data_IF_826834380556
#
_entry.id   IF_826834380556
#
_cell.length_a   1.000
_cell.length_b   1.000
_cell.length_c   1.000
_cell.angle_alpha   90.00
_cell.angle_beta   90.00
_cell.angle_gamma   90.00
#
_symmetry.space_group_name_H-M   'P 1'
#
loop_
_entity.id
_entity.type
_entity.pdbx_description
1 polymer ?
#
# COMPACT_ATOMS: atom_id res chain seq x y z
N UNK A 1 -25.10 18.15 -0.15
CA UNK A 1 -24.10 16.97 1.17
C UNK A 1 -24.07 15.74 -0.18
N UNK A 2 -23.14 15.68 -0.80
CA UNK A 2 -23.04 14.63 -1.89
C UNK A 2 -22.70 13.49 -1.03
N UNK A 3 -23.62 12.16 -0.63
CA UNK A 3 -22.67 11.07 -0.30
C UNK A 3 -22.29 9.88 -1.18
N UNK A 4 -21.33 9.81 -1.26
CA UNK A 4 -20.25 9.07 -1.90
C UNK A 4 -20.36 7.83 -1.17
N UNK A 5 -21.18 6.63 -1.74
CA UNK A 5 -20.80 5.18 -1.03
C UNK A 5 -19.73 4.73 -1.97
N UNK A 6 -18.75 4.57 -1.15
CA UNK A 6 -17.87 3.58 -1.32
C UNK A 6 -18.27 2.04 -0.52
N UNK A 7 -18.07 1.29 -1.62
CA UNK A 7 -18.02 -0.33 -0.84
C UNK A 7 -17.06 -0.72 -1.59
N UNK A 8 -16.17 -1.11 -0.66
CA UNK A 8 -14.74 -1.58 -1.10
C UNK A 8 -15.09 -3.24 -0.78
N UNK A 9 -14.95 -4.45 -1.44
CA UNK A 9 -14.39 -5.76 -0.32
C UNK A 9 -13.00 -5.95 -0.99
N UNK A 10 -12.16 -6.18 0.08
CA UNK A 10 -10.81 -6.64 -0.13
C UNK A 10 -10.84 -8.17 0.83
N UNK A 11 -10.28 -8.94 -0.34
CA UNK A 11 -10.32 -10.44 -0.37
C UNK A 11 -8.62 -10.53 -0.43
N UNK A 12 -8.28 -10.71 0.97
CA UNK A 12 -6.71 -11.54 0.98
C UNK A 12 -6.67 -13.10 0.88
N UNK A 13 -5.96 -13.95 -0.32
CA UNK A 13 -5.92 -15.25 0.31
C UNK A 13 -4.53 -15.31 0.53
N UNK A 14 -4.49 -15.67 1.54
CA UNK A 14 -2.72 -16.27 1.80
C UNK A 14 -3.04 -18.15 1.43
N UNK A 15 -2.00 -18.00 0.59
CA UNK A 15 -1.25 -18.87 0.03
C UNK A 15 -0.36 -19.70 1.12
N UNK A 16 -0.98 -20.47 1.64
CA UNK A 16 -0.13 -21.38 2.96
C UNK A 16 0.39 -22.31 2.15
N UNK A 17 1.33 -22.17 2.06
CA UNK A 17 2.70 -23.00 1.81
C UNK A 17 3.54 -23.91 2.82
N UNK A 18 2.99 -24.45 3.65
CA UNK A 18 4.18 -24.83 4.50
C UNK A 18 2.49 -24.85 6.07
N UNK A 19 3.42 -25.65 6.99
CA UNK A 19 2.82 -25.69 8.60
C UNK A 19 2.49 -24.28 9.45
N UNK A 20 1.53 -24.42 9.84
CA UNK A 20 0.48 -22.87 10.06
C UNK A 20 1.32 -22.07 11.05
N UNK A 21 2.73 -21.47 10.50
CA UNK A 21 3.20 -20.78 11.36
C UNK A 21 4.28 -19.69 10.87
N UNK A 22 4.11 -19.85 9.19
CA UNK A 22 4.90 -19.46 8.61
C UNK A 22 4.32 -19.35 6.25
N UNK A 23 4.49 -17.92 6.00
CA UNK A 23 4.23 -17.81 4.75
C UNK A 23 5.66 -17.40 4.61
N UNK A 24 5.27 -17.74 2.75
CA UNK A 24 6.11 -17.26 1.79
C UNK A 24 5.66 -16.49 0.59
N UNK A 25 4.67 -16.17 0.44
CA UNK A 25 3.71 -15.38 -0.89
C UNK A 25 2.32 -14.66 -0.03
N UNK A 26 2.26 -13.91 -0.75
CA UNK A 26 0.82 -13.26 -0.53
C UNK A 26 0.56 -13.25 -1.73
N UNK A 27 -1.03 -13.37 -2.02
CA UNK A 27 -2.12 -12.72 -2.83
C UNK A 27 -2.90 -12.27 -2.29
N UNK A 28 -3.35 -10.92 -3.00
CA UNK A 28 -4.45 -9.74 -2.58
C UNK A 28 -5.42 -9.55 -4.05
N UNK A 29 -6.51 -9.64 -3.43
CA UNK A 29 -7.55 -9.16 -4.46
C UNK A 29 -8.65 -8.42 -4.15
N UNK A 30 -8.99 -6.95 -5.21
CA UNK A 30 -9.87 -5.99 -3.99
C UNK A 30 -11.20 -6.10 -5.43
N UNK A 31 -12.15 -5.53 -4.73
CA UNK A 31 -13.17 -4.97 -5.75
C UNK A 31 -13.81 -3.83 -5.49
N UNK A 32 -14.26 -2.72 -5.72
CA UNK A 32 -14.66 -1.62 -5.66
C UNK A 32 -16.18 -1.23 -6.55
N UNK A 33 -17.31 -0.56 -5.74
CA UNK A 33 -18.11 -0.08 -6.46
C UNK A 33 -18.74 1.05 -6.07
N UNK A 34 -18.44 2.33 -7.23
CA UNK A 34 -19.06 3.79 -6.65
C UNK A 34 -20.19 4.11 -7.45
N UNK A 35 -21.29 4.30 -7.02
CA UNK A 35 -22.29 4.94 -7.20
C UNK A 35 -22.60 6.08 -6.94
N UNK A 36 -22.27 7.08 -8.27
CA UNK A 36 -22.58 8.61 -7.41
C UNK A 36 -24.07 8.95 -7.84
N UNK A 37 -24.37 9.74 -7.03
CA UNK A 37 -25.88 10.32 -7.68
C UNK A 37 -26.18 10.82 -8.47
N UNK A 38 -25.66 11.67 -9.38
CA UNK A 38 -25.60 12.00 -10.50
C UNK A 38 -23.85 11.84 -11.50
N UNK A 39 -24.26 10.72 -12.23
CA UNK A 39 -23.52 10.25 -13.04
C UNK A 39 -23.79 8.06 -13.30
N UNK A 40 -22.68 7.98 -14.40
CA UNK A 40 -22.33 6.34 -14.30
C UNK A 40 -22.19 5.74 -13.05
N UNK A 41 -22.70 4.53 -12.96
CA UNK A 41 -21.71 3.71 -11.96
C UNK A 41 -20.26 3.61 -12.44
N UNK A 42 -19.26 3.26 -11.79
CA UNK A 42 -18.13 3.08 -12.08
C UNK A 42 -17.56 2.14 -10.72
N UNK A 43 -16.87 1.05 -11.72
CA UNK A 43 -16.26 -0.54 -10.97
C UNK A 43 -14.52 0.36 -10.61
N UNK A 44 -14.12 -0.36 -9.71
CA UNK A 44 -12.86 -1.10 -9.58
C UNK A 44 -12.28 -2.72 -9.51
N UNK A 45 -11.21 -2.95 -10.11
CA UNK A 45 -11.12 -4.08 -9.73
C UNK A 45 -9.12 -4.71 -9.54
N UNK A 46 -8.54 -5.02 -8.65
CA UNK A 46 -7.31 -4.97 -8.44
C UNK A 46 -7.01 -6.16 -7.74
N UNK A 47 -5.20 -6.68 -7.94
CA UNK A 47 -4.59 -7.62 -7.99
C UNK A 47 -3.19 -7.56 -7.64
N UNK A 48 -3.06 -8.06 -6.30
CA UNK A 48 -1.58 -7.72 -6.10
C UNK A 48 -0.96 -9.65 -5.42
N UNK A 49 0.57 -9.26 -5.33
CA UNK A 49 1.28 -10.14 -4.83
C UNK A 49 2.95 -10.06 -4.32
N UNK A 50 3.06 -10.57 -3.34
CA UNK A 50 4.23 -10.36 -2.98
C UNK A 50 5.19 -11.95 -2.49
N UNK A 51 6.09 -11.90 -2.98
CA UNK A 51 6.94 -12.85 -2.24
C UNK A 51 8.26 -12.51 -1.79
N UNK A 52 8.72 -13.39 -0.66
CA UNK A 52 9.21 -13.03 0.37
C UNK A 52 10.65 -14.16 0.37
N UNK A 53 11.61 -13.38 0.66
CA UNK A 53 12.98 -14.47 0.06
C UNK A 53 13.02 -15.42 1.54
N UNK A 54 12.34 -14.93 2.38
CA UNK A 54 12.63 -16.04 3.71
C UNK A 54 11.32 -15.98 4.14
N UNK A 55 10.78 -17.15 4.85
CA UNK A 55 9.30 -17.50 5.23
C UNK A 55 8.78 -16.73 6.14
N UNK A 56 7.94 -15.34 6.46
CA UNK A 56 7.53 -14.80 6.78
C UNK A 56 6.86 -15.50 8.07
N UNK A 57 7.49 -15.40 9.43
CA UNK A 57 7.34 -16.10 10.70
C UNK A 57 5.90 -14.89 11.29
N UNK A 58 4.39 -15.37 11.76
CA UNK A 58 3.67 -14.93 12.15
C UNK A 58 3.63 -14.84 13.34
N UNK A 59 4.33 -15.40 14.23
CA UNK A 59 4.30 -16.08 15.52
C UNK A 59 3.21 -15.23 16.09
N UNK A 60 3.53 -13.85 16.70
CA UNK A 60 1.63 -13.88 17.73
C UNK A 60 1.25 -12.33 17.31
N UNK A 61 2.16 -11.55 15.64
CA UNK A 61 1.56 -10.78 15.09
C UNK A 61 0.19 -10.66 14.76
N UNK A 62 -0.45 -9.99 14.22
CA UNK A 62 -1.58 -9.86 13.06
C UNK A 62 -0.80 -9.73 11.81
N UNK A 63 -1.65 -10.76 11.39
CA UNK A 63 -1.06 -11.59 10.19
C UNK A 63 -1.11 -9.85 8.49
N UNK A 64 -1.78 -9.09 8.53
CA UNK A 64 -1.27 -7.93 8.05
C UNK A 64 -0.14 -7.27 8.43
N UNK A 65 0.13 -7.56 9.58
CA UNK A 65 1.97 -7.17 9.72
C UNK A 65 2.93 -7.76 10.36
N UNK A 66 2.58 -9.06 9.72
CA UNK A 66 3.66 -9.99 10.55
C UNK A 66 4.73 -10.07 9.43
N UNK A 67 4.55 -9.87 8.26
CA UNK A 67 5.68 -9.39 6.89
C UNK A 67 7.01 -8.21 7.98
N UNK A 68 6.12 -7.10 8.38
CA UNK A 68 6.85 -5.67 8.67
C UNK A 68 7.59 -6.38 10.19
N UNK A 69 6.92 -6.97 11.23
CA UNK A 69 7.02 -6.88 12.14
C UNK A 69 8.51 -8.75 12.27
N UNK A 70 8.26 -9.37 11.27
CA UNK A 70 9.50 -10.19 10.96
C UNK A 70 10.92 -9.56 10.00
N UNK A 71 10.48 -8.39 9.73
CA UNK A 71 11.63 -7.25 8.61
C UNK A 71 11.96 -8.18 7.66
N UNK A 72 10.70 -8.92 6.98
CA UNK A 72 11.14 -9.77 5.79
C UNK A 72 11.08 -9.16 4.52
N UNK A 73 12.10 -9.11 4.12
CA UNK A 73 12.71 -8.69 2.43
C UNK A 73 11.83 -9.36 1.57
N UNK A 74 11.47 -8.44 0.44
CA UNK A 74 10.55 -9.34 -0.32
C UNK A 74 10.58 -8.06 -1.65
N UNK A 75 9.83 -9.04 -2.85
CA UNK A 75 9.47 -8.20 -3.99
C UNK A 75 7.52 -8.10 -4.16
N UNK A 76 7.29 -7.53 -4.86
CA UNK A 76 5.89 -7.19 -5.07
C UNK A 76 5.42 -6.47 -6.38
N UNK A 77 4.47 -6.87 -6.95
CA UNK A 77 3.56 -6.63 -7.93
C UNK A 77 2.20 -6.43 -7.49
N UNK A 78 2.00 -5.18 -8.38
CA UNK A 78 -0.07 -4.74 -8.02
C UNK A 78 -0.33 -4.40 -9.70
N UNK A 79 -1.48 -4.97 -9.60
CA UNK A 79 -2.19 -4.17 -11.20
C UNK A 79 -3.49 -3.78 -10.77
N UNK A 80 -4.15 -2.69 -10.85
CA UNK A 80 -5.54 -1.94 -10.26
C UNK A 80 -5.91 -1.28 -12.12
N UNK A 81 -7.90 -1.85 -12.36
CA UNK A 81 -8.50 -1.50 -13.60
C UNK A 81 -9.63 -0.68 -12.55
N UNK A 82 -9.92 0.76 -13.02
CA UNK A 82 -10.92 1.74 -12.77
C UNK A 82 -11.62 2.04 -13.67
N UNK A 83 -12.80 1.71 -13.90
CA UNK A 83 -13.92 2.70 -14.57
C UNK A 83 -14.54 3.47 -14.01
N UNK A 84 -14.64 5.19 -14.71
CA UNK A 84 -15.17 5.88 -14.39
C UNK A 84 -15.96 6.85 -14.91
N UNK A 85 -17.19 6.38 -15.06
CA UNK A 85 -17.98 6.51 -16.14
C UNK A 85 -17.67 5.59 -17.42
N UNK A 86 -16.91 6.41 -18.44
CA UNK A 86 -17.15 5.78 -19.73
C UNK A 86 -15.17 5.77 -19.76
N UNK A 87 -14.78 6.24 -19.39
CA UNK A 87 -13.18 6.40 -19.03
C UNK A 87 -12.56 5.23 -18.37
N UNK A 88 -11.14 4.63 -19.02
CA UNK A 88 -10.21 3.51 -18.12
C UNK A 88 -9.27 3.68 -17.65
N UNK A 89 -8.78 3.25 -16.48
CA UNK A 89 -7.34 4.03 -16.17
C UNK A 89 -6.83 2.21 -15.27
N UNK A 90 -6.09 2.14 -15.81
CA UNK A 90 -5.02 1.06 -15.82
C UNK A 90 -3.42 1.80 -14.82
N UNK A 91 -3.21 0.85 -13.63
CA UNK A 91 -2.41 1.21 -12.97
C UNK A 91 -1.75 -0.17 -12.50
N UNK A 92 -0.30 -0.41 -12.56
CA UNK A 92 0.48 -1.60 -12.09
C UNK A 92 1.61 -0.93 -12.10
N UNK A 93 2.21 -1.92 -11.05
CA UNK A 93 4.01 -1.92 -10.62
C UNK A 93 4.16 -2.37 -9.95
N UNK A 94 5.67 -2.65 -9.94
CA UNK A 94 6.75 -3.05 -8.91
C UNK A 94 7.16 -2.80 -7.74
N UNK A 95 7.57 -3.20 -7.31
CA UNK A 95 8.49 -2.75 -5.73
C UNK A 95 9.51 -4.05 -4.94
N UNK A 96 10.10 -3.86 -4.20
CA UNK A 96 10.88 -4.54 -3.37
C UNK A 96 11.23 -3.77 -2.12
N UNK A 97 11.27 -4.28 -1.57
CA UNK A 97 11.82 -4.26 0.34
C UNK A 97 12.80 -5.09 0.75
N UNK A 98 14.13 -4.28 1.02
CA UNK A 98 15.12 -5.07 2.23
C UNK A 98 15.11 -4.43 2.99
N UNK A 99 15.02 -5.55 3.99
CA UNK A 99 15.58 -4.95 5.71
C UNK A 99 17.24 -5.28 5.02
N UNK A 100 17.89 -5.07 6.08
CA UNK A 100 19.63 -5.16 5.81
C UNK A 100 19.87 -5.85 6.82
N UNK A 101 20.46 -7.31 6.44
CA UNK A 101 20.94 -8.35 7.68
C UNK A 101 22.03 -7.96 8.70
N UNK A 102 21.25 -7.93 9.99
CA UNK A 102 22.22 -7.58 11.28
C UNK A 102 22.75 -5.98 11.36
N UNK A 103 21.34 -5.46 11.05
CA UNK A 103 21.03 -4.11 10.92
C UNK A 103 20.07 -3.83 10.90
N UNK A 104 19.61 -2.35 11.48
CA UNK A 104 18.79 -1.92 11.82
C UNK A 104 17.80 -0.82 10.68
N UNK A 105 18.38 -1.06 9.25
CA UNK A 105 18.16 -0.21 8.37
C UNK A 105 17.46 -1.23 7.55
N UNK A 106 16.60 -0.23 6.50
CA UNK A 106 15.29 -0.70 5.50
C UNK A 106 15.87 0.33 4.25
N UNK A 107 15.97 -0.85 3.11
CA UNK A 107 15.88 0.16 1.81
C UNK A 107 14.42 -0.32 1.10
N UNK A 108 13.99 0.65 -0.17
CA UNK A 108 12.72 0.07 -0.81
C UNK A 108 13.04 1.27 -1.82
N UNK A 109 12.44 0.27 -3.05
CA UNK A 109 12.09 1.21 -4.09
C UNK A 109 11.37 0.20 -5.04
N UNK A 110 10.51 0.87 -6.31
CA UNK A 110 9.02 0.75 -6.37
C UNK A 110 9.23 1.77 -8.13
N UNK A 111 8.33 1.00 -9.21
CA UNK A 111 8.50 1.95 -10.35
C UNK A 111 6.92 1.03 -10.63
N UNK A 112 6.32 2.15 -11.18
CA UNK A 112 4.57 1.60 -12.02
C UNK A 112 4.34 2.35 -12.86
N UNK A 113 3.08 2.54 -13.88
CA UNK A 113 2.48 3.15 -14.39
C UNK A 113 1.29 3.52 -14.42
N UNK A 114 0.57 4.36 -14.96
CA UNK A 114 -0.63 4.80 -14.96
C UNK A 114 -1.01 5.20 -16.26
N UNK A 115 -1.71 4.57 -16.98
CA UNK A 115 -2.46 4.68 -18.24
C UNK A 115 -3.76 4.38 -18.38
N UNK A 116 -4.48 6.11 -18.16
CA UNK A 116 -5.72 6.78 -18.62
C UNK A 116 -6.35 6.78 -19.85
N UNK A 117 -7.27 5.71 -20.38
CA UNK A 117 -8.04 5.98 -21.60
C UNK A 117 -9.57 6.69 -21.10
N UNK A 118 -9.26 8.50 -22.65
CA UNK A 118 -10.50 8.76 -22.51
C UNK A 118 -11.57 8.63 -23.55
N UNK A 119 -12.65 8.23 -23.48
CA UNK A 119 -13.79 7.87 -24.16
C UNK A 119 -14.08 8.90 -25.30
N UNK A 120 -13.96 9.91 -25.54
CA UNK A 120 -13.79 11.00 -25.78
C UNK A 120 -12.48 11.18 -26.50
N UNK A 121 -11.63 10.33 -26.38
CA UNK A 121 -10.15 10.29 -27.37
C UNK A 121 -9.33 11.43 -26.66
N UNK A 122 -7.96 10.58 -26.36
CA UNK A 122 -6.73 11.14 -25.70
C UNK A 122 -6.35 10.32 -24.80
N UNK A 123 -5.14 9.78 -24.67
CA UNK A 123 -5.08 9.03 -23.73
C UNK A 123 -3.31 9.82 -22.76
N UNK A 124 -3.57 9.09 -21.29
CA UNK A 124 -3.08 9.74 -20.60
C UNK A 124 -1.78 8.66 -19.78
N UNK A 125 -0.73 8.93 -20.01
CA UNK A 125 0.43 7.89 -19.62
C UNK A 125 1.57 8.05 -18.41
N UNK A 126 1.28 8.02 -17.24
CA UNK A 126 2.61 8.34 -16.12
C UNK A 126 3.29 7.36 -16.04
N UNK A 127 4.66 7.14 -15.75
CA UNK A 127 5.43 6.75 -14.93
C UNK A 127 5.65 6.94 -13.95
N UNK A 128 5.49 6.52 -12.62
CA UNK A 128 5.79 6.90 -11.34
C UNK A 128 6.99 5.91 -10.79
N UNK A 129 7.76 6.32 -9.95
CA UNK A 129 8.86 6.10 -9.42
C UNK A 129 8.89 6.36 -7.42
N UNK A 130 10.00 5.79 -6.55
CA UNK A 130 9.88 6.09 -5.33
C UNK A 130 11.64 4.81 -5.18
N UNK A 131 12.02 5.93 -3.65
CA UNK A 131 12.84 5.11 -3.94
C UNK A 131 13.24 5.59 -1.87
N UNK A 132 13.16 4.60 -1.17
CA UNK A 132 13.30 5.30 0.46
C UNK A 132 14.40 4.45 1.09
N UNK A 133 14.93 5.12 2.50
CA UNK A 133 15.60 4.59 3.43
C UNK A 133 14.93 4.54 4.39
N UNK A 134 14.97 3.66 5.21
CA UNK A 134 14.66 3.51 6.92
C UNK A 134 15.34 3.50 7.61
N UNK A 135 14.88 3.47 9.06
CA UNK A 135 15.47 2.67 10.16
C UNK A 135 14.69 2.60 11.20
N UNK A 136 14.55 1.76 11.69
CA UNK A 136 13.95 0.73 13.01
C UNK A 136 14.59 0.46 13.94
N UNK A 137 14.40 2.16 15.14
CA UNK A 137 15.03 2.45 16.22
C UNK A 137 14.38 1.37 17.79
N UNK A 138 13.71 0.29 17.21
CA UNK A 138 12.88 -0.01 17.96
C UNK A 138 11.73 -1.12 17.73
N UNK A 139 11.44 -2.34 17.81
CA UNK A 139 10.81 -3.73 17.31
C UNK A 139 9.24 -2.88 16.93
N UNK A 140 9.03 -3.07 15.95
CA UNK A 140 7.64 -2.26 15.18
C UNK A 140 7.49 -0.78 14.98
N UNK A 141 8.90 -0.12 15.15
CA UNK A 141 8.58 1.25 14.79
C UNK A 141 9.69 1.44 13.65
N UNK A 142 9.02 1.84 12.36
CA UNK A 142 9.96 2.66 11.35
C UNK A 142 9.94 4.26 10.97
N UNK A 143 10.76 4.54 10.68
CA UNK A 143 11.51 5.73 10.25
C UNK A 143 11.71 5.87 8.97
N UNK A 144 11.32 6.54 7.73
CA UNK A 144 11.96 6.68 6.62
C UNK A 144 11.77 7.72 5.75
N UNK A 145 13.10 7.96 5.49
CA UNK A 145 13.09 9.21 4.10
C UNK A 145 13.07 8.60 2.68
N UNK A 146 12.87 9.30 1.83
CA UNK A 146 12.76 8.83 0.69
C UNK A 146 12.09 10.15 -0.35
N UNK A 147 12.19 9.47 -1.80
CA UNK A 147 11.96 10.23 -3.07
C UNK A 147 10.91 9.35 -4.01
N UNK A 148 9.56 10.43 -3.80
CA UNK A 148 8.83 10.37 -5.11
C UNK A 148 8.85 10.95 -6.25
N UNK A 149 9.11 10.19 -7.56
CA UNK A 149 8.99 10.76 -8.82
C UNK A 149 8.23 10.43 -9.74
N UNK A 150 7.68 11.49 -10.73
CA UNK A 150 7.07 11.24 -11.52
C UNK A 150 7.40 11.55 -12.98
N UNK A 151 6.96 11.00 -14.10
CA UNK A 151 7.05 11.61 -15.32
C UNK A 151 6.17 11.08 -16.22
N UNK A 152 5.45 12.30 -17.51
CA UNK A 152 4.28 12.48 -18.11
C UNK A 152 4.68 13.28 -19.46
N UNK A 153 3.66 12.90 -20.40
CA UNK A 153 4.08 13.88 -21.87
C UNK A 153 4.37 15.49 -21.55
N UNK A 154 3.76 15.64 -19.99
CA UNK A 154 3.52 16.74 -19.95
C UNK A 154 4.31 17.68 -18.81
N UNK A 155 4.90 16.94 -17.79
CA UNK A 155 5.35 17.26 -16.80
C UNK A 155 6.14 16.24 -16.40
N UNK A 156 7.24 16.36 -15.42
CA UNK A 156 8.26 15.61 -14.74
C UNK A 156 8.65 15.95 -13.37
N UNK A 157 8.83 15.82 -12.53
CA UNK A 157 9.21 15.94 -11.11
C UNK A 157 9.79 14.86 -9.85
N UNK A 158 9.71 15.42 -9.07
CA UNK A 158 10.49 14.27 -8.05
C UNK A 158 10.19 15.15 -6.58
N UNK A 159 9.66 14.46 -5.77
CA UNK A 159 9.16 14.93 -4.35
C UNK A 159 9.93 14.39 -3.65
N UNK A 160 10.17 14.84 -1.92
CA UNK A 160 10.69 14.38 -1.20
C UNK A 160 9.76 13.85 -0.51
N UNK A 161 9.99 12.81 0.76
CA UNK A 161 8.78 12.17 1.62
C UNK A 161 9.45 11.75 2.80
N UNK A 162 8.86 11.88 3.72
CA UNK A 162 9.14 11.14 5.47
C UNK A 162 7.88 10.16 5.46
N UNK A 163 8.23 9.15 5.92
CA UNK A 163 7.07 8.05 6.31
C UNK A 163 7.45 7.57 7.98
N UNK A 164 6.94 7.62 8.81
CA UNK A 164 6.45 6.62 9.91
C UNK A 164 5.61 5.59 10.10
N UNK A 165 5.74 4.24 10.70
CA UNK A 165 4.71 3.35 10.71
C UNK A 165 5.33 2.56 11.88
N UNK A 166 4.42 2.42 13.24
CA UNK A 166 4.25 1.86 14.37
C UNK A 166 3.45 1.06 14.72
N UNK A 167 3.77 -0.41 14.73
CA UNK A 167 3.15 -1.24 15.07
C UNK A 167 3.38 -1.89 16.62
N UNK A 168 2.26 -1.91 17.62
CA UNK A 168 2.60 -2.13 18.75
C UNK A 168 1.35 -2.75 19.15
N UNK A 169 1.62 -3.64 20.72
CA UNK A 169 0.51 -3.96 21.34
C UNK A 169 0.17 -3.44 23.01
N UNK A 170 -1.03 -3.40 22.66
CA UNK A 170 -2.01 -2.20 23.98
C UNK A 170 -1.83 -3.34 24.86
N UNK A 171 -2.00 -2.48 26.20
CA UNK A 171 -2.27 -3.55 27.42
C UNK A 171 -3.39 -4.32 27.70
N UNK A 172 -4.22 -4.22 26.84
CA UNK A 172 -5.19 -5.24 26.44
C UNK A 172 -5.39 -6.30 25.59
N UNK A 173 -3.81 -6.19 25.39
CA UNK A 173 -3.33 -7.55 24.48
C UNK A 173 -3.58 -7.43 22.93
N UNK A 174 -4.60 -6.79 22.55
CA UNK A 174 -4.76 -5.99 20.95
C UNK A 174 -3.85 -5.05 20.60
N UNK A 175 -3.66 -5.53 19.30
CA UNK A 175 -2.02 -4.88 18.60
C UNK A 175 -3.18 -3.31 17.50
N UNK A 176 -2.18 -2.65 17.60
CA UNK A 176 -2.81 -1.58 16.89
C UNK A 176 -1.40 -1.44 15.74
N UNK A 177 -1.79 -0.68 14.30
CA UNK A 177 -1.37 0.20 13.49
C UNK A 177 -0.88 1.86 13.32
N UNK A 178 -0.35 2.44 13.44
CA UNK A 178 -0.26 3.81 13.17
C UNK A 178 0.84 3.77 12.08
N UNK A 179 0.08 4.82 11.11
CA UNK A 179 1.15 4.77 9.88
C UNK A 179 0.86 7.03 9.71
N UNK A 180 1.60 7.35 9.28
CA UNK A 180 2.24 8.85 8.85
C UNK A 180 3.23 8.90 7.62
N UNK A 181 2.80 9.92 6.98
CA UNK A 181 3.20 9.79 5.88
C UNK A 181 3.29 11.28 5.67
N UNK A 182 4.34 11.96 4.77
CA UNK A 182 4.15 13.72 4.02
C UNK A 182 5.40 13.42 2.87
N UNK A 183 4.73 13.66 2.09
CA UNK A 183 5.50 13.72 0.27
C UNK A 183 5.48 15.89 0.27
N UNK A 184 6.87 16.24 0.22
CA UNK A 184 7.36 17.99 -0.10
C UNK A 184 7.42 18.33 -1.58
N UNK A 185 6.29 18.72 -2.54
CA UNK A 185 5.98 19.32 -3.88
C UNK A 185 5.70 20.36 -3.77
N UNK A 186 5.35 20.54 -5.29
CA UNK A 186 4.30 21.77 -5.77
C UNK A 186 2.53 21.63 -4.94
N UNK A 187 2.53 20.73 -4.73
CA UNK A 187 1.79 20.22 -3.79
C UNK A 187 2.07 19.41 -2.38
N UNK A 188 1.67 19.72 -1.28
CA UNK A 188 2.07 18.88 -0.31
C UNK A 188 1.09 17.85 0.29
N UNK A 189 1.97 16.63 0.37
CA UNK A 189 0.82 15.44 0.59
C UNK A 189 1.41 15.43 2.28
N UNK A 190 -0.26 14.66 2.78
CA UNK A 190 -0.07 14.29 4.20
C UNK A 190 -1.15 12.93 3.94
N UNK A 191 -1.00 12.03 4.54
CA UNK A 191 -1.47 10.69 5.14
C UNK A 191 -1.02 10.34 6.49
N UNK A 192 -2.11 10.13 6.76
CA UNK A 192 -2.72 9.37 8.20
C UNK A 192 -3.40 7.73 8.09
N UNK A 193 -2.85 6.59 8.59
CA UNK A 193 -3.54 5.70 9.31
C UNK A 193 -4.02 5.36 10.28
N UNK A 194 -4.71 4.45 10.64
CA UNK A 194 -4.74 3.65 12.20
C UNK A 194 -5.32 2.48 11.97
N UNK A 195 -4.66 1.63 12.45
CA UNK A 195 -5.97 0.04 12.46
C UNK A 195 -6.12 -0.46 13.83
N UNK A 196 -7.42 -0.91 14.10
CA UNK A 196 -7.09 -1.57 15.44
C UNK A 196 -7.39 -3.17 15.13
N UNK A 197 -6.77 -4.05 15.84
CA UNK A 197 -6.53 -5.31 15.32
C UNK A 197 -7.81 -5.86 16.40
N UNK A 198 -8.77 -6.43 15.76
CA UNK A 198 -9.66 -6.94 17.00
C UNK A 198 -9.27 -8.70 17.12
N UNK A 199 -8.77 -9.02 16.24
CA UNK A 199 -7.44 -10.38 16.38
C UNK A 199 -6.70 -10.52 15.45
N UNK A 200 -6.12 -11.54 15.34
CA UNK A 200 -4.91 -11.31 14.22
C UNK A 200 -5.23 -11.79 12.74
N UNK A 201 -6.42 -11.84 12.46
CA UNK A 201 -6.87 -11.46 10.93
C UNK A 201 -7.96 -10.33 10.67
N UNK A 202 -8.47 -10.12 11.81
CA UNK A 202 -9.64 -9.20 11.39
C UNK A 202 -9.15 -7.76 12.24
N UNK A 203 -9.10 -6.47 11.31
CA UNK A 203 -8.58 -4.79 11.91
C UNK A 203 -10.03 -4.25 11.67
N UNK A 204 -9.94 -3.27 12.51
CA UNK A 204 -10.88 -1.87 12.04
C UNK A 204 -10.09 -0.66 11.85
N UNK A 205 -9.73 -0.18 10.37
CA UNK A 205 -8.78 0.45 10.34
C UNK A 205 -9.77 2.05 9.93
N UNK A 206 -9.35 2.94 9.93
CA UNK A 206 -9.31 4.58 9.75
C UNK A 206 -8.19 5.34 8.83
N UNK A 207 -8.38 5.45 7.64
CA UNK A 207 -7.33 6.38 6.78
C UNK A 207 -7.96 7.93 6.00
N UNK A 208 -6.95 8.94 6.25
CA UNK A 208 -7.29 10.28 5.72
C UNK A 208 -5.42 10.27 4.93
N UNK A 209 -6.31 11.22 3.76
CA UNK A 209 -5.49 11.77 2.59
C UNK A 209 -5.72 13.11 2.46
N UNK A 210 -4.57 13.80 2.57
CA UNK A 210 -4.95 15.25 2.11
C UNK A 210 -4.01 15.85 0.54
N UNK A 211 -3.84 16.54 -0.08
CA UNK A 211 -3.16 16.76 -1.13
C UNK A 211 -3.50 18.38 -1.15
#
# INVERSE_FOLDING_TARGET
MKKLAIASALLSALAITGTAHAYQAEVGASAGLIDPDNGSSSGSFGVDGTYYFNPVQTRNAPLAEAAFLDRASNVNAKYQYDEVGDDERHRYGVGAEVYIPNSDFYVSGNVGRDDMKFDRGGDFDETVYGAEVGYLPAPGLLIAAGLKGYDNDYDDGVDPTLRAKYVTSLSNGKDINLEAGAGFGDLDEYNLAADYFIDKTLSLGVDYYSK
#
